data_IF_006659860357
#
_entry.id   IF_006659860357
#
_cell.length_a   1.000
_cell.length_b   1.000
_cell.length_c   1.000
_cell.angle_alpha   90.00
_cell.angle_beta   90.00
_cell.angle_gamma   90.00
#
_symmetry.space_group_name_H-M   'P 1'
#
loop_
_entity.id
_entity.type
_entity.pdbx_description
1 polymer ?
#
# COMPACT_ATOMS: atom_id res chain seq x y z
N UNK A 1 12.54 -31.23 -12.70
CA UNK A 1 12.72 -30.10 -12.45
C UNK A 1 12.10 -29.37 -13.51
N UNK A 2 10.50 -28.82 -12.53
CA UNK A 2 9.89 -28.02 -13.67
C UNK A 2 10.18 -26.57 -13.07
N UNK A 3 10.71 -25.74 -14.13
CA UNK A 3 11.09 -24.16 -13.84
C UNK A 3 10.40 -23.37 -14.17
N UNK A 4 9.54 -23.80 -14.33
CA UNK A 4 7.83 -23.14 -14.18
C UNK A 4 7.31 -23.07 -13.11
N UNK A 5 7.20 -24.18 -12.42
CA UNK A 5 6.50 -24.28 -10.70
C UNK A 5 7.47 -23.63 -10.16
N UNK A 6 8.88 -22.92 -10.71
CA UNK A 6 10.25 -22.17 -9.20
C UNK A 6 9.31 -20.97 -9.74
N UNK A 7 8.59 -20.40 -10.90
CA UNK A 7 8.23 -18.92 -10.82
C UNK A 7 7.35 -19.10 -10.40
N UNK A 8 6.50 -20.11 -10.47
CA UNK A 8 5.40 -19.89 -9.53
C UNK A 8 4.93 -20.18 -8.01
N UNK A 9 6.40 -19.89 -7.32
CA UNK A 9 6.21 -20.29 -6.05
C UNK A 9 5.86 -18.66 -5.45
N UNK A 10 5.47 -19.02 -3.90
CA UNK A 10 5.54 -18.05 -2.99
C UNK A 10 5.83 -16.71 -2.98
N UNK A 11 7.16 -16.91 -2.90
CA UNK A 11 8.38 -16.09 -2.74
C UNK A 11 8.34 -15.13 -3.79
N UNK A 12 8.67 -15.86 -5.11
CA UNK A 12 8.78 -15.01 -6.70
C UNK A 12 7.40 -14.13 -6.53
N UNK A 13 6.19 -15.14 -6.33
CA UNK A 13 4.65 -13.82 -7.06
C UNK A 13 4.58 -12.93 -5.93
N UNK A 14 4.53 -13.07 -3.90
CA UNK A 14 5.25 -12.26 -2.97
C UNK A 14 5.94 -10.98 -3.47
N UNK A 15 7.24 -11.42 -4.01
CA UNK A 15 8.00 -10.41 -4.61
C UNK A 15 7.73 -9.47 -5.71
N UNK A 16 7.06 -10.06 -6.58
CA UNK A 16 6.55 -9.32 -7.95
C UNK A 16 5.72 -8.50 -7.40
N UNK A 17 4.27 -8.94 -6.62
CA UNK A 17 3.09 -7.93 -6.46
C UNK A 17 3.67 -7.01 -5.09
N UNK A 18 5.05 -7.29 -3.87
CA UNK A 18 5.30 -6.01 -3.83
C UNK A 18 5.81 -5.15 -4.38
N UNK A 19 7.01 -5.56 -5.94
CA UNK A 19 7.40 -4.17 -6.92
C UNK A 19 6.32 -3.51 -7.14
N UNK A 20 5.09 -4.54 -7.69
CA UNK A 20 4.31 -3.60 -8.39
C UNK A 20 3.70 -2.74 -7.16
N UNK A 21 3.33 -3.07 -6.20
CA UNK A 21 2.51 -1.88 -4.87
C UNK A 21 3.53 -0.80 -5.21
N UNK A 22 4.75 -1.35 -5.24
CA UNK A 22 5.92 0.05 -5.00
C UNK A 22 6.05 1.04 -6.15
N UNK A 23 6.17 0.33 -7.33
CA UNK A 23 6.06 1.41 -8.24
C UNK A 23 4.60 2.08 -8.76
N UNK A 24 3.51 1.36 -7.68
CA UNK A 24 2.44 1.65 -7.98
C UNK A 24 2.58 3.27 -7.25
N UNK A 25 2.91 3.36 -5.99
CA UNK A 25 2.65 4.36 -4.89
C UNK A 25 3.59 5.62 -5.62
N UNK A 26 4.50 4.96 -6.13
CA UNK A 26 5.44 6.19 -6.89
C UNK A 26 4.59 6.84 -8.35
N UNK A 27 4.27 6.63 -8.84
CA UNK A 27 3.84 6.78 -10.48
C UNK A 27 2.27 6.86 -10.03
N UNK A 28 1.63 6.69 -9.36
CA UNK A 28 0.11 7.38 -8.88
C UNK A 28 -0.04 8.41 -8.67
N UNK A 29 -1.22 9.62 -9.30
CA UNK A 29 -0.64 10.86 -8.70
C UNK A 29 -2.12 10.97 -7.84
N UNK A 30 -3.17 10.48 -7.39
CA UNK A 30 -4.10 10.22 -6.79
C UNK A 30 -3.63 9.96 -5.43
N UNK A 31 -3.76 10.42 -4.23
CA UNK A 31 -3.24 9.95 -2.85
C UNK A 31 -4.03 8.38 -1.96
N UNK A 32 -5.54 8.38 -2.91
CA UNK A 32 -6.70 7.96 -2.41
C UNK A 32 -5.68 6.28 -2.98
N UNK A 33 -5.03 6.67 -4.70
CA UNK A 33 -4.91 5.27 -5.14
C UNK A 33 -3.75 5.31 -4.67
N UNK A 34 -2.44 5.76 -3.96
CA UNK A 34 -1.58 5.38 -3.57
C UNK A 34 -1.60 4.61 -2.61
N UNK A 35 -2.62 5.12 -1.60
CA UNK A 35 -3.05 3.85 -0.47
C UNK A 35 -3.41 2.34 -1.02
N UNK A 36 -3.90 2.41 -1.82
CA UNK A 36 -4.43 0.57 -2.49
C UNK A 36 -3.10 0.31 -2.58
N UNK A 37 -2.57 0.80 -3.73
CA UNK A 37 -1.08 0.37 -4.01
C UNK A 37 0.10 0.27 -2.66
N UNK A 38 -0.26 0.65 -1.87
CA UNK A 38 0.41 0.44 -0.56
C UNK A 38 0.09 -0.65 0.60
N UNK A 39 -1.01 -0.95 -0.03
CA UNK A 39 -1.84 -2.37 0.34
C UNK A 39 -1.83 -3.25 -0.25
N UNK A 40 -1.04 -2.95 -1.51
CA UNK A 40 -0.68 -4.48 -2.79
C UNK A 40 0.48 -4.79 -1.88
N UNK A 41 1.71 -3.46 -1.79
CA UNK A 41 3.09 -3.86 -1.43
C UNK A 41 3.12 -4.48 0.17
N UNK A 42 2.10 -4.15 1.11
CA UNK A 42 1.83 -4.62 2.16
C UNK A 42 1.93 -6.50 2.36
N UNK A 43 0.62 -6.31 1.10
CA UNK A 43 0.14 -7.90 0.89
C UNK A 43 1.11 -8.91 0.15
N UNK A 44 1.96 -7.98 -0.72
CA UNK A 44 3.37 -8.30 -0.87
C UNK A 44 4.65 -9.54 0.38
N UNK A 45 4.38 -8.03 0.80
CA UNK A 45 5.31 -8.33 2.02
C UNK A 45 4.74 -9.72 3.42
N UNK A 46 3.73 -9.71 3.10
CA UNK A 46 3.19 -10.78 4.48
C UNK A 46 3.56 -11.82 3.71
N UNK A 47 2.87 -12.20 1.87
CA UNK A 47 3.46 -13.24 1.11
C UNK A 47 4.78 -13.81 1.72
N UNK A 48 5.91 -12.50 0.90
CA UNK A 48 7.40 -12.99 1.59
C UNK A 48 7.95 -13.80 3.32
N UNK A 49 7.24 -12.90 4.20
CA UNK A 49 6.81 -13.34 5.58
C UNK A 49 6.51 -14.90 6.15
N UNK A 50 4.86 -15.00 4.93
CA UNK A 50 4.92 -16.79 4.95
C UNK A 50 5.94 -17.24 4.34
N UNK A 51 6.74 -16.96 3.36
CA UNK A 51 7.06 -17.94 2.29
C UNK A 51 8.88 -18.36 3.35
N UNK A 52 8.88 -17.43 4.61
CA UNK A 52 9.95 -17.23 5.40
C UNK A 52 9.59 -18.54 6.45
N UNK A 53 8.63 -18.71 6.57
CA UNK A 53 8.05 -19.35 7.28
C UNK A 53 7.67 -18.70 8.87
N UNK A 54 7.91 -17.57 8.65
CA UNK A 54 8.04 -16.91 9.69
C UNK A 54 6.42 -16.55 10.39
N UNK A 55 4.84 -17.33 10.33
CA UNK A 55 3.41 -17.52 9.86
C UNK A 55 2.76 -16.72 11.39
N UNK A 56 3.61 -16.58 12.36
CA UNK A 56 3.17 -15.78 13.62
C UNK A 56 3.08 -14.16 13.18
N UNK A 57 4.10 -14.01 12.73
CA UNK A 57 4.63 -13.01 12.16
C UNK A 57 3.62 -11.88 11.28
N UNK A 58 3.58 -12.85 9.97
CA UNK A 58 2.39 -13.03 9.03
C UNK A 58 1.67 -12.87 9.33
N UNK A 59 0.63 -13.53 9.91
CA UNK A 59 -0.61 -13.28 11.05
C UNK A 59 -0.89 -12.10 11.55
N UNK A 60 -0.12 -11.94 12.60
CA UNK A 60 0.04 -10.28 13.38
C UNK A 60 -0.02 -9.69 12.48
N UNK A 61 0.85 -9.07 10.68
CA UNK A 61 1.13 -8.33 10.02
C UNK A 61 -0.68 -8.36 9.22
N UNK A 62 -0.89 -9.33 8.88
CA UNK A 62 -2.58 -9.30 8.18
C UNK A 62 -3.41 -8.81 9.08
N UNK A 63 -3.44 -8.51 10.36
CA UNK A 63 -4.70 -8.29 11.26
C UNK A 63 -4.07 -6.88 10.97
N UNK A 64 -2.90 -6.40 11.75
CA UNK A 64 -2.02 -4.79 12.05
C UNK A 64 -2.55 -3.87 10.48
N UNK A 65 -2.26 -4.63 9.31
CA UNK A 65 -2.10 -3.84 8.35
C UNK A 65 -2.85 -3.21 7.44
N UNK A 66 -4.45 -3.82 7.44
CA UNK A 66 -5.67 -3.10 7.68
C UNK A 66 -6.06 -1.81 8.49
N UNK A 67 -5.49 -2.34 9.57
CA UNK A 67 -5.95 -1.47 10.57
C UNK A 67 -5.17 -0.01 10.34
N UNK A 68 -3.71 -0.12 10.33
CA UNK A 68 -2.90 1.20 10.00
C UNK A 68 -3.52 1.86 8.58
N UNK A 69 -3.96 1.10 7.74
CA UNK A 69 -4.66 1.13 6.44
C UNK A 69 -5.31 2.26 6.66
N UNK A 70 -6.17 1.34 7.06
CA UNK A 70 -7.75 2.70 7.31
C UNK A 70 -7.30 4.22 8.08
N UNK A 71 -5.94 3.98 8.97
CA UNK A 71 -5.75 5.16 9.86
C UNK A 71 -4.69 6.32 9.19
N UNK A 72 -4.10 5.15 7.94
CA UNK A 72 -3.44 6.31 6.61
C UNK A 72 -4.41 6.98 6.13
N UNK A 73 -5.65 6.30 5.60
CA UNK A 73 -6.63 6.86 4.73
C UNK A 73 -7.33 7.93 5.69
N UNK A 74 -7.98 8.00 6.52
CA UNK A 74 -8.24 9.02 7.51
C UNK A 74 -7.86 9.96 7.67
N UNK A 75 -6.31 9.81 7.87
CA UNK A 75 -5.32 10.93 7.63
C UNK A 75 -4.86 11.66 6.41
N UNK A 76 -4.86 11.04 5.14
CA UNK A 76 -4.50 11.49 3.52
C UNK A 76 -6.17 12.34 3.53
N UNK A 77 -7.17 11.31 3.89
CA UNK A 77 -8.85 12.45 3.75
C UNK A 77 -8.71 13.91 4.35
N UNK A 78 -8.08 14.20 6.09
CA UNK A 78 -8.55 14.83 6.47
C UNK A 78 -7.22 15.92 6.16
N UNK A 79 -6.21 15.55 5.34
CA UNK A 79 -5.28 16.42 4.80
C UNK A 79 -5.49 17.04 3.60
N UNK A 80 -6.47 16.53 2.80
CA UNK A 80 -6.69 16.68 1.31
C UNK A 80 -8.10 18.05 1.90
N UNK A 81 -8.78 17.60 2.92
CA UNK A 81 -9.82 18.43 3.24
C UNK A 81 -9.26 20.02 2.96
N UNK A 82 -7.93 19.73 4.78
CA UNK A 82 -7.23 21.29 4.86
C UNK A 82 -6.44 21.79 3.61
N UNK A 83 -6.22 21.29 2.69
CA UNK A 83 -5.61 21.62 1.84
C UNK A 83 -6.34 21.95 0.33
N UNK A 84 -7.37 21.66 0.50
CA UNK A 84 -8.63 22.65 -0.02
C UNK A 84 -9.14 23.98 0.51
N UNK A 85 -9.39 23.51 1.62
CA UNK A 85 -10.14 24.74 2.75
C UNK A 85 -8.77 25.81 1.94
N UNK A 86 -7.64 25.47 2.21
CA UNK A 86 -6.30 26.80 2.10
C UNK A 86 -6.53 27.27 0.60
N UNK A 87 -6.77 26.61 -0.33
CA UNK A 87 -6.64 27.47 -1.75
C UNK A 87 -7.96 27.85 -1.78
N UNK A 88 -9.47 27.38 -1.68
CA UNK A 88 -10.79 28.25 -1.30
C UNK A 88 -10.30 29.77 -1.09
N UNK A 89 -9.75 29.87 0.13
CA UNK A 89 -9.60 31.01 0.84
C UNK A 89 -8.66 31.68 0.39
N UNK A 90 -7.48 31.23 -0.47
CA UNK A 90 -6.64 32.23 -1.15
C UNK A 90 -7.22 32.86 -2.75
N UNK A 91 -8.47 32.19 -3.11
CA UNK A 91 -9.13 32.19 -3.82
C UNK A 91 -9.78 33.86 -4.05
N UNK A 92 -10.26 33.67 -2.63
CA UNK A 92 -11.50 34.00 -1.86
C UNK A 92 -10.99 35.41 -1.23
N UNK A 93 -9.46 35.77 -1.26
CA UNK A 93 -8.57 37.11 -0.79
C UNK A 93 -8.33 37.54 -1.94
N UNK A 94 -8.27 37.05 -3.00
CA UNK A 94 -7.50 37.86 -4.48
C UNK A 94 -9.04 38.13 -5.43
N UNK A 95 -9.95 38.04 -5.13
CA UNK A 95 -11.06 38.99 -5.64
C UNK A 95 -11.91 39.93 -4.28
#
# INVERSE_FOLDING_TARGET
>A
MYPLLELVNLTTISAVVMLIGAIGIILLPKPIDKVIMFALLQGGFIGIIAAAKYLDVAMAAAIFDPISTVILLIAIIKINEVREKKKSQEEGNLA
#
